data_IF_912238780990
#
_entry.id   IF_912238780990
#
_cell.length_a   1.000
_cell.length_b   1.000
_cell.length_c   1.000
_cell.angle_alpha   90.00
_cell.angle_beta   90.00
_cell.angle_gamma   90.00
#
_symmetry.space_group_name_H-M   'P 1'
#
loop_
_entity.id
_entity.type
_entity.pdbx_description
1 polymer ?
#
# COMPACT_ATOMS: atom_id res chain seq x y z
N UNK A 1 -8.33 -41.47 -5.48
CA UNK A 1 -9.08 -40.63 -4.16
C UNK A 1 -8.01 -39.74 -3.73
N UNK A 2 -8.66 -38.61 -4.02
CA UNK A 2 -8.59 -36.83 -3.84
C UNK A 2 -8.64 -36.19 -2.96
N UNK A 3 -7.61 -36.38 -1.77
CA UNK A 3 -7.86 -35.46 -0.56
C UNK A 3 -7.82 -33.98 -1.01
N UNK A 4 -9.26 -33.38 -0.80
CA UNK A 4 -9.36 -31.58 -0.65
C UNK A 4 -8.80 -30.99 0.78
N UNK A 5 -7.88 -30.57 0.60
CA UNK A 5 -7.89 -30.12 1.78
C UNK A 5 -8.16 -28.73 2.00
N UNK A 6 -9.17 -28.45 2.51
CA UNK A 6 -9.80 -27.01 2.15
C UNK A 6 -9.42 -26.18 3.91
N UNK A 7 -8.40 -25.13 3.59
CA UNK A 7 -7.83 -24.36 4.60
C UNK A 7 -9.18 -23.66 4.66
N UNK A 8 -9.67 -23.10 5.66
CA UNK A 8 -10.65 -22.89 6.59
C UNK A 8 -10.17 -21.89 7.55
N UNK A 9 -9.47 -20.80 7.06
CA UNK A 9 -9.10 -19.85 7.94
C UNK A 9 -10.72 -19.34 8.12
N UNK A 10 -10.98 -19.48 9.39
CA UNK A 10 -11.75 -18.80 10.47
C UNK A 10 -10.97 -17.29 11.10
N UNK A 11 -11.10 -16.51 10.12
CA UNK A 11 -11.30 -14.74 10.22
C UNK A 11 -12.18 -14.66 11.72
N UNK A 12 -11.41 -15.03 12.99
CA UNK A 12 -11.86 -14.30 14.24
C UNK A 12 -11.56 -12.74 13.87
N UNK A 13 -12.09 -11.83 13.47
CA UNK A 13 -11.93 -10.43 13.93
C UNK A 13 -11.66 -10.00 14.97
N UNK A 14 -10.13 -10.40 15.60
CA UNK A 14 -9.82 -9.55 16.82
C UNK A 14 -9.72 -8.14 16.57
N UNK A 15 -10.33 -7.46 16.98
CA UNK A 15 -10.49 -6.22 17.07
C UNK A 15 -8.89 -5.52 17.43
N UNK A 16 -7.83 -5.59 16.99
CA UNK A 16 -6.66 -5.42 17.22
C UNK A 16 -6.69 -3.87 16.68
N UNK A 17 -6.76 -3.43 18.14
CA UNK A 17 -6.81 -2.26 18.08
C UNK A 17 -5.58 -1.42 17.39
N UNK A 18 -5.19 -1.29 16.34
CA UNK A 18 -3.80 -0.76 16.38
C UNK A 18 -3.46 0.40 17.06
N UNK A 19 -2.52 0.46 17.81
CA UNK A 19 -2.42 2.04 18.70
C UNK A 19 -1.92 2.38 17.69
N UNK A 20 -3.00 3.72 17.61
CA UNK A 20 -2.67 4.88 16.94
C UNK A 20 -1.51 5.90 17.39
N UNK A 21 -0.26 5.82 17.62
CA UNK A 21 0.64 6.33 17.54
C UNK A 21 0.73 7.20 16.37
N UNK A 22 -0.35 8.94 16.41
CA UNK A 22 0.16 9.85 15.48
C UNK A 22 1.81 9.80 15.88
N UNK A 23 2.40 9.30 14.30
CA UNK A 23 3.59 10.03 13.70
C UNK A 23 3.88 11.07 13.26
N UNK A 24 4.29 12.43 13.73
CA UNK A 24 4.97 13.22 13.38
C UNK A 24 4.33 13.47 11.96
N UNK A 25 3.78 14.59 11.66
CA UNK A 25 3.07 15.03 10.24
C UNK A 25 4.49 15.15 9.85
N UNK A 26 5.04 14.92 8.53
CA UNK A 26 5.82 15.07 7.84
C UNK A 26 5.32 15.99 6.41
N UNK A 27 5.32 16.95 6.44
CA UNK A 27 4.32 17.68 5.50
C UNK A 27 4.82 17.01 3.64
N UNK A 28 6.39 17.11 4.11
CA UNK A 28 7.00 17.53 2.48
C UNK A 28 6.83 15.95 1.58
N UNK A 29 7.14 14.93 2.70
CA UNK A 29 7.25 13.85 1.92
C UNK A 29 5.86 13.21 1.30
N UNK A 30 5.22 13.56 1.57
CA UNK A 30 3.67 13.03 1.47
C UNK A 30 2.71 13.39 0.68
N UNK A 31 3.19 13.54 -0.62
CA UNK A 31 1.82 14.80 -1.45
C UNK A 31 0.31 14.43 -1.82
N UNK A 32 0.59 12.93 -1.30
CA UNK A 32 -0.98 12.95 -1.72
C UNK A 32 -2.13 12.97 -0.60
N UNK A 33 -1.26 13.60 0.90
CA UNK A 33 -2.25 14.01 2.06
C UNK A 33 -1.70 15.19 1.91
N UNK A 34 -1.02 15.48 2.05
CA UNK A 34 -0.64 17.53 1.34
C UNK A 34 -1.74 18.13 0.53
N UNK A 35 -1.36 17.98 -0.80
CA UNK A 35 -1.74 18.18 -1.85
C UNK A 35 -2.82 16.86 -2.57
N UNK A 36 -3.89 16.95 -2.10
CA UNK A 36 -4.80 15.63 -2.67
C UNK A 36 -5.26 16.09 -4.00
N UNK A 37 -5.21 17.01 -4.21
CA UNK A 37 -5.87 17.56 -5.96
C UNK A 37 -4.47 17.86 -7.09
N UNK A 38 -3.25 18.13 -6.17
CA UNK A 38 -2.38 18.06 -7.62
C UNK A 38 -2.06 17.20 -8.36
N UNK A 39 -1.03 17.55 -9.22
CA UNK A 39 -1.11 16.70 -10.68
C UNK A 39 0.12 15.25 -10.13
N UNK A 40 0.95 15.36 -9.40
CA UNK A 40 1.70 14.52 -8.57
C UNK A 40 0.88 13.65 -7.53
N UNK A 41 -0.17 14.12 -7.25
CA UNK A 41 -1.73 12.79 -6.26
C UNK A 41 -1.87 12.11 -7.67
N UNK A 42 -2.42 12.90 -8.96
CA UNK A 42 -3.16 11.89 -9.44
C UNK A 42 -2.18 11.11 -10.46
N UNK A 43 -0.77 11.28 -10.49
CA UNK A 43 -0.35 10.41 -11.06
C UNK A 43 -0.52 9.08 -10.36
N UNK A 44 -0.28 8.98 -8.93
CA UNK A 44 0.05 8.46 -7.89
C UNK A 44 -1.43 7.46 -7.94
N UNK A 45 -2.63 7.80 -8.00
CA UNK A 45 -3.80 7.57 -8.41
C UNK A 45 -3.89 6.62 -9.92
N UNK A 46 -3.39 7.37 -10.65
CA UNK A 46 -3.55 6.67 -12.57
C UNK A 46 -2.26 5.50 -11.97
N UNK A 47 -1.37 5.45 -11.07
CA UNK A 47 -0.95 4.12 -11.18
C UNK A 47 -1.42 2.86 -10.57
N UNK A 48 -2.04 3.49 -9.24
CA UNK A 48 -2.79 2.33 -8.48
C UNK A 48 -3.86 1.93 -9.55
N UNK A 49 -4.85 2.71 -10.40
CA UNK A 49 -5.65 2.32 -10.99
C UNK A 49 -4.98 1.64 -12.39
N UNK A 50 -3.67 1.83 -12.93
CA UNK A 50 -3.23 0.87 -13.76
C UNK A 50 -2.64 -0.61 -13.59
N UNK A 51 -2.71 -0.38 -12.10
CA UNK A 51 -1.93 -1.67 -11.50
C UNK A 51 -2.73 -2.60 -10.91
N UNK A 52 -4.25 -2.05 -10.86
CA UNK A 52 -5.50 -2.97 -10.73
C UNK A 52 -5.79 -3.66 -12.30
N UNK A 53 -5.60 -2.41 -13.39
CA UNK A 53 -5.85 -3.17 -14.29
C UNK A 53 -4.91 -4.01 -15.15
N UNK A 54 -3.80 -4.04 -14.40
CA UNK A 54 -2.59 -5.25 -14.87
C UNK A 54 -3.16 -6.56 -13.72
N UNK A 55 -3.72 -6.33 -12.83
CA UNK A 55 -4.52 -7.55 -12.31
C UNK A 55 -6.12 -7.86 -12.23
N UNK A 56 -6.57 -8.27 -13.88
CA UNK A 56 -7.83 -8.18 -13.60
C UNK A 56 -8.49 -8.94 -12.97
N UNK A 57 -8.14 -10.41 -13.09
CA UNK A 57 -8.33 -11.88 -12.52
C UNK A 57 -8.78 -11.93 -11.21
N UNK A 58 -7.76 -11.66 -10.18
CA UNK A 58 -7.13 -12.30 -8.84
C UNK A 58 -7.23 -11.13 -7.75
N UNK A 59 -6.87 -9.99 -8.24
CA UNK A 59 -6.95 -8.48 -7.54
C UNK A 59 -5.74 -8.90 -7.30
N UNK A 60 -5.03 -7.34 -6.30
CA UNK A 60 -4.22 -7.03 -5.88
C UNK A 60 -3.76 -7.21 -4.38
N UNK A 61 -3.41 -8.19 -3.94
CA UNK A 61 -3.16 -7.86 -2.17
C UNK A 61 -1.80 -7.79 -1.49
N UNK A 62 -0.39 -8.13 -2.66
CA UNK A 62 0.62 -7.42 -2.09
C UNK A 62 1.09 -6.92 -3.20
N UNK A 63 2.22 -5.87 -3.10
CA UNK A 63 3.05 -5.29 -4.40
C UNK A 63 4.49 -4.97 -3.54
N UNK A 64 5.50 -5.37 -4.12
CA UNK A 64 7.07 -5.21 -4.26
C UNK A 64 7.30 -4.28 -4.51
N UNK A 65 7.76 -3.34 -4.01
CA UNK A 65 8.63 -1.77 -4.35
C UNK A 65 9.76 -1.91 -4.67
N UNK A 66 11.11 -1.66 -4.91
CA UNK A 66 12.43 -2.49 -5.41
C UNK A 66 12.94 -1.11 -6.27
N UNK A 67 14.16 -0.75 -5.87
CA UNK A 67 14.80 0.20 -7.28
C UNK A 67 15.96 -0.45 -7.53
N UNK A 68 16.53 -0.09 -8.69
CA UNK A 68 17.60 -0.43 -9.27
C UNK A 68 19.14 0.08 -8.74
N UNK A 69 18.97 1.18 -8.16
CA UNK A 69 19.94 2.06 -7.87
C UNK A 69 19.22 2.38 -6.05
N UNK A 70 20.55 2.42 -5.48
CA UNK A 70 20.34 3.66 -4.01
C UNK A 70 19.59 4.81 -4.41
N UNK A 71 19.10 5.50 -3.68
CA UNK A 71 18.22 6.65 -3.51
C UNK A 71 17.39 7.15 -4.41
N UNK A 72 16.72 6.32 -5.66
CA UNK A 72 15.57 6.94 -6.70
C UNK A 72 14.25 6.94 -6.15
N UNK A 73 14.36 6.86 -4.92
CA UNK A 73 13.03 7.79 -4.34
C UNK A 73 11.43 6.07 -3.78
N UNK A 74 12.74 5.01 -4.14
CA UNK A 74 11.56 3.67 -3.75
C UNK A 74 10.41 3.96 -2.48
N UNK A 75 11.53 4.29 -1.31
CA UNK A 75 10.68 4.81 -0.06
C UNK A 75 9.08 5.72 -0.28
N UNK A 76 9.83 6.75 -0.79
CA UNK A 76 9.03 7.99 -1.40
C UNK A 76 7.57 7.44 -2.39
N UNK A 77 7.84 6.53 -3.28
CA UNK A 77 6.95 6.09 -4.34
C UNK A 77 6.09 5.17 -3.40
N UNK A 78 6.72 4.20 -2.15
CA UNK A 78 6.05 3.66 -1.90
C UNK A 78 4.89 3.78 -0.61
N UNK A 79 5.43 5.12 0.34
CA UNK A 79 4.36 5.82 0.92
C UNK A 79 3.36 6.48 0.31
N UNK A 80 4.05 7.22 -1.01
CA UNK A 80 3.00 7.90 -1.62
C UNK A 80 1.46 6.95 -2.19
N UNK A 81 1.91 5.49 -2.31
CA UNK A 81 1.29 4.89 -3.02
C UNK A 81 0.50 3.88 -1.90
N UNK A 82 0.85 3.63 -0.93
CA UNK A 82 0.23 3.04 0.54
C UNK A 82 -1.19 4.19 0.74
N UNK A 83 -0.60 5.70 0.35
CA UNK A 83 -1.65 6.71 1.08
C UNK A 83 -2.63 7.06 -0.09
N UNK A 84 -2.35 6.50 -1.00
CA UNK A 84 -3.24 6.06 -2.14
C UNK A 84 -4.60 5.08 -1.89
N UNK A 85 -3.95 3.85 -1.37
CA UNK A 85 -4.84 2.97 -0.98
C UNK A 85 -5.43 3.29 0.35
N UNK A 86 -5.04 3.64 1.23
CA UNK A 86 -5.35 4.07 2.15
C UNK A 86 -7.11 4.79 2.13
N UNK A 87 -6.76 5.85 0.98
CA UNK A 87 -7.14 7.00 0.96
C UNK A 87 -9.00 6.39 -0.01
N UNK A 88 -8.42 4.96 -0.37
CA UNK A 88 -9.59 3.71 -1.12
C UNK A 88 -10.61 3.56 -0.10
N UNK A 89 -10.48 3.81 1.47
CA UNK A 89 -10.85 2.63 2.31
C UNK A 89 -10.58 1.31 2.14
N UNK A 90 -8.99 1.12 2.17
CA UNK A 90 -8.40 -0.38 2.10
C UNK A 90 -7.78 0.00 3.41
N UNK A 91 -8.00 -1.34 3.68
CA UNK A 91 -6.72 -1.61 5.17
C UNK A 91 -5.36 -1.98 4.31
N UNK A 92 -4.33 -1.06 4.89
CA UNK A 92 -3.34 -1.20 4.09
C UNK A 92 -2.08 -1.62 4.99
N UNK A 93 -0.90 -2.17 4.77
CA UNK A 93 -0.10 -2.50 5.57
C UNK A 93 1.38 -1.84 5.08
N UNK A 94 1.84 -0.88 5.16
CA UNK A 94 3.33 -0.33 4.52
C UNK A 94 4.44 -1.52 5.37
N UNK A 95 5.44 -1.99 5.04
CA UNK A 95 6.16 -3.13 5.75
C UNK A 95 8.09 -2.43 4.92
N UNK A 96 8.43 -1.63 5.87
CA UNK A 96 9.85 -1.52 5.53
C UNK A 96 11.19 -2.97 5.77
N UNK A 97 11.19 -3.07 4.04
CA UNK A 97 12.41 -4.97 4.24
C UNK A 97 13.52 -4.07 4.09
N UNK A 98 13.72 -2.58 3.95
CA UNK A 98 15.41 -1.81 3.78
C UNK A 98 16.08 -2.34 5.11
N UNK A 99 16.43 -3.48 5.70
CA UNK A 99 17.30 -3.57 6.76
C UNK A 99 18.56 -3.18 6.83
N UNK A 100 19.32 -2.39 5.65
CA UNK A 100 20.48 -2.17 5.49
C UNK A 100 20.71 -0.91 6.54
#
# INVERSE_FOLDING_TARGET
MILRIKWRIQTRRASLSIPSKTIKKCPDRLIVTSHPHSVNSEHFRALWTNLLFAQRTQGIKSVLITSSVLSEGKSFVAVNLATVLAQTNKMVLLIDVDLR
#
